data_IF_158204485436
#
_entry.id   IF_158204485436
#
_cell.length_a   1.000
_cell.length_b   1.000
_cell.length_c   1.000
_cell.angle_alpha   90.00
_cell.angle_beta   90.00
_cell.angle_gamma   90.00
#
_symmetry.space_group_name_H-M   'P 1'
#
loop_
_entity.id
_entity.type
_entity.pdbx_description
1 polymer ?
#
# COMPACT_ATOMS: atom_id res chain seq x y z
N UNK A 1 10.78 -5.31 -19.96
CA UNK A 1 10.38 -5.43 -18.45
C UNK A 1 9.36 -4.14 -18.51
N UNK A 2 8.32 -4.50 -17.79
CA UNK A 2 6.92 -3.41 -17.41
C UNK A 2 7.84 -2.65 -15.85
N UNK A 3 8.32 -1.02 -15.85
CA UNK A 3 8.79 -0.93 -14.48
C UNK A 3 7.85 -0.58 -13.89
N UNK A 4 7.61 -0.66 -12.63
CA UNK A 4 7.16 0.25 -11.89
C UNK A 4 7.88 1.45 -11.41
N UNK A 5 6.73 2.51 -12.04
CA UNK A 5 7.36 4.40 -12.66
C UNK A 5 6.65 4.82 -10.86
N UNK A 6 7.64 5.25 -10.01
CA UNK A 6 7.46 6.17 -8.72
C UNK A 6 7.16 7.63 -9.46
N UNK A 7 5.99 8.14 -9.26
CA UNK A 7 5.53 9.52 -9.78
C UNK A 7 5.17 10.40 -8.42
N UNK A 8 6.28 10.50 -7.58
CA UNK A 8 6.46 11.38 -6.59
C UNK A 8 7.59 12.23 -6.71
N UNK A 9 7.08 13.90 -7.05
CA UNK A 9 8.49 14.48 -7.28
C UNK A 9 8.88 15.29 -5.63
N UNK A 10 9.76 15.76 -6.16
CA UNK A 10 10.39 16.24 -4.84
C UNK A 10 9.57 17.94 -4.49
N UNK A 11 8.73 17.99 -3.51
CA UNK A 11 8.31 19.68 -2.93
C UNK A 11 9.11 19.90 -1.62
N UNK A 12 9.80 21.21 -1.92
CA UNK A 12 10.49 22.31 -1.07
C UNK A 12 9.55 22.29 -0.01
N UNK A 13 8.06 22.21 -0.20
CA UNK A 13 7.25 22.63 0.99
C UNK A 13 7.05 21.88 1.55
N UNK A 14 7.40 21.63 2.86
CA UNK A 14 6.68 20.85 4.34
C UNK A 14 5.66 21.30 5.59
N UNK A 15 4.62 21.27 5.70
CA UNK A 15 3.76 21.68 6.36
C UNK A 15 4.22 21.24 7.98
N UNK A 16 4.96 22.20 8.53
CA UNK A 16 4.92 21.54 10.18
C UNK A 16 3.69 21.07 11.02
N UNK A 17 2.71 21.74 10.44
CA UNK A 17 1.40 20.84 11.55
C UNK A 17 1.30 19.69 10.90
N UNK A 18 1.50 19.26 9.93
CA UNK A 18 1.17 17.62 8.79
C UNK A 18 2.09 17.06 9.66
N UNK A 19 3.37 17.17 10.33
CA UNK A 19 3.86 16.18 10.97
C UNK A 19 3.26 15.79 12.09
N UNK A 20 2.96 16.68 12.63
CA UNK A 20 1.84 16.00 14.17
C UNK A 20 0.79 15.60 13.35
N UNK A 21 -0.42 16.16 12.70
CA UNK A 21 -1.53 15.29 12.46
C UNK A 21 -1.20 13.76 11.71
N UNK A 22 -0.04 13.39 10.83
CA UNK A 22 0.46 12.55 10.40
C UNK A 22 0.40 11.17 11.42
N UNK A 23 0.72 11.10 12.81
CA UNK A 23 0.83 10.22 13.51
C UNK A 23 -0.59 10.15 13.74
N UNK A 24 -1.80 11.11 14.49
CA UNK A 24 -2.90 11.02 14.73
C UNK A 24 -3.46 10.30 13.05
N UNK A 25 -3.42 10.45 11.79
CA UNK A 25 -3.99 10.05 11.18
C UNK A 25 -3.64 8.93 10.18
N UNK A 26 -2.45 8.49 10.90
CA UNK A 26 -1.44 6.93 10.60
C UNK A 26 -1.63 5.81 11.11
N UNK A 27 -2.19 6.43 12.80
CA UNK A 27 -2.37 5.10 13.61
C UNK A 27 -4.11 4.14 13.14
N UNK A 28 -4.84 4.83 12.42
CA UNK A 28 -6.07 4.36 12.23
C UNK A 28 -5.51 3.47 10.64
N UNK A 29 -4.81 3.90 9.85
CA UNK A 29 -4.51 3.66 8.14
C UNK A 29 -3.54 2.62 8.69
N UNK A 30 -2.61 2.38 9.63
CA UNK A 30 -1.88 1.00 10.01
C UNK A 30 -2.73 0.27 10.52
N UNK A 31 -3.81 0.58 11.29
CA UNK A 31 -4.50 -0.56 11.93
C UNK A 31 -5.53 -1.29 10.67
N UNK A 32 -5.63 -0.16 10.00
CA UNK A 32 -6.72 -1.16 8.73
C UNK A 32 -5.71 -2.00 7.55
N UNK A 33 -4.54 -0.93 7.47
CA UNK A 33 -3.79 -2.19 6.65
C UNK A 33 -2.99 -2.77 7.41
N UNK A 34 -3.03 -3.15 8.90
CA UNK A 34 -2.54 -4.84 8.87
C UNK A 34 -3.50 -5.80 9.19
N UNK A 35 -5.07 -5.42 9.47
CA UNK A 35 -6.08 -6.04 9.19
C UNK A 35 -5.82 -6.79 7.50
N UNK A 36 -6.02 -6.03 6.79
CA UNK A 36 -5.74 -6.30 5.11
C UNK A 36 -4.21 -6.82 4.98
N UNK A 37 -3.23 -6.73 5.69
CA UNK A 37 -2.41 -7.40 5.45
C UNK A 37 -2.29 -8.78 5.99
N UNK A 38 -2.89 -9.04 6.93
CA UNK A 38 -3.19 -10.78 7.28
C UNK A 38 -3.89 -11.54 5.77
N UNK A 39 -5.00 -10.66 5.23
CA UNK A 39 -5.82 -11.21 3.89
C UNK A 39 -4.44 -11.17 3.22
N UNK A 40 -3.99 -10.31 2.49
CA UNK A 40 -3.16 -10.31 1.54
C UNK A 40 -1.75 -11.28 1.99
N UNK A 41 -1.06 -11.84 2.96
CA UNK A 41 -0.48 -12.76 3.04
C UNK A 41 -1.17 -14.14 3.27
N UNK A 42 -2.16 -14.56 2.96
CA UNK A 42 -3.19 -15.78 2.76
C UNK A 42 -2.99 -15.91 1.08
N UNK A 43 -3.23 -14.40 0.72
CA UNK A 43 -3.32 -14.33 -0.61
C UNK A 43 -2.65 -14.75 -1.82
N UNK A 44 -1.34 -14.24 -1.14
CA UNK A 44 0.23 -14.34 -1.37
C UNK A 44 0.73 -15.87 -1.32
N UNK A 45 0.05 -16.41 -0.32
CA UNK A 45 0.74 -17.74 -0.21
C UNK A 45 -0.04 -18.68 -0.83
N UNK A 46 -1.51 -18.52 -0.86
CA UNK A 46 -2.51 -19.16 -2.12
C UNK A 46 -1.63 -18.85 -3.60
N UNK A 47 -1.22 -17.53 -3.70
CA UNK A 47 -1.23 -17.62 -5.12
C UNK A 47 0.19 -17.76 -5.72
N UNK A 48 1.22 -17.73 -4.46
CA UNK A 48 2.69 -18.78 -4.64
C UNK A 48 1.94 -19.93 -4.97
N UNK A 49 1.13 -20.83 -4.42
CA UNK A 49 1.06 -22.31 -4.48
C UNK A 49 -0.08 -22.54 -5.65
N UNK A 50 -0.63 -21.23 -6.29
CA UNK A 50 -0.82 -21.77 -7.54
C UNK A 50 -0.15 -21.41 -8.43
N UNK A 51 0.45 -20.86 -8.68
CA UNK A 51 1.63 -20.53 -9.40
C UNK A 51 2.45 -21.48 -9.78
N UNK A 52 3.28 -22.32 -8.39
CA UNK A 52 3.90 -23.65 -8.63
C UNK A 52 3.15 -24.96 -9.53
N UNK A 53 2.23 -24.69 -9.07
CA UNK A 53 0.82 -26.53 -9.78
C UNK A 53 0.86 -25.49 -11.17
N UNK A 54 0.07 -23.96 -11.82
CA UNK A 54 -0.61 -24.18 -12.70
C UNK A 54 0.60 -23.54 -13.55
N UNK A 55 1.57 -23.12 -13.38
CA UNK A 55 2.47 -22.17 -14.05
C UNK A 55 2.00 -20.55 -14.31
N UNK A 56 0.53 -20.22 -14.17
CA UNK A 56 -0.12 -19.05 -14.03
C UNK A 56 -0.46 -18.52 -12.98
N UNK A 57 -0.85 -17.23 -13.37
CA UNK A 57 -0.96 -16.01 -11.86
C UNK A 57 -2.48 -16.58 -11.79
N UNK A 58 -2.84 -16.31 -10.38
CA UNK A 58 -4.70 -15.95 -10.24
C UNK A 58 -4.88 -14.73 -10.50
N UNK A 59 -6.16 -14.11 -11.33
CA UNK A 59 -6.29 -12.94 -11.39
C UNK A 59 -7.09 -12.04 -10.21
N UNK A 60 -8.03 -13.03 -9.69
CA UNK A 60 -8.36 -12.17 -8.17
C UNK A 60 -7.54 -12.10 -7.34
N UNK A 61 -6.60 -13.03 -6.85
CA UNK A 61 -5.78 -12.60 -6.10
C UNK A 61 -4.20 -11.84 -6.85
N UNK A 62 -4.22 -11.63 -7.53
CA UNK A 62 -3.31 -10.61 -8.23
C UNK A 62 -4.01 -9.36 -8.15
N UNK A 63 -5.16 -8.79 -8.25
CA UNK A 63 -5.69 -7.89 -7.71
C UNK A 63 -5.93 -7.27 -6.57
N UNK A 64 -5.93 -8.38 -5.70
CA UNK A 64 -6.40 -7.41 -4.14
C UNK A 64 -5.06 -7.54 -3.63
N UNK A 65 -3.62 -8.44 -4.02
CA UNK A 65 -2.46 -7.86 -4.00
C UNK A 65 -1.85 -6.82 -4.51
N UNK A 66 -2.45 -6.44 -5.27
CA UNK A 66 -2.42 -5.14 -6.10
C UNK A 66 -2.74 -3.68 -5.40
N UNK A 67 -3.86 -3.78 -5.05
CA UNK A 67 -5.13 -2.71 -4.23
C UNK A 67 -3.45 -2.92 -2.63
N UNK A 68 -3.82 -4.12 -2.43
CA UNK A 68 -2.85 -4.14 -1.01
C UNK A 68 -1.93 -3.18 -0.71
N UNK A 69 -0.83 -3.92 -2.02
CA UNK A 69 0.53 -3.14 -1.99
C UNK A 69 0.37 -1.59 -2.52
N UNK A 70 -0.95 -1.16 -3.26
CA UNK A 70 -0.78 0.03 -3.92
C UNK A 70 -0.80 0.92 -2.40
N UNK A 71 -1.90 0.68 -1.41
CA UNK A 71 -2.58 1.19 -0.18
C UNK A 71 -0.90 1.20 0.53
N UNK A 72 -0.56 0.21 0.98
CA UNK A 72 0.88 -0.05 1.61
C UNK A 72 1.90 1.42 0.98
N UNK A 73 2.04 1.38 -0.07
CA UNK A 73 3.27 2.10 -0.65
C UNK A 73 2.66 3.66 -0.24
N UNK A 74 1.44 3.82 -0.81
CA UNK A 74 0.86 5.73 -0.01
C UNK A 74 0.98 5.72 1.28
N UNK A 75 0.94 4.66 1.76
CA UNK A 75 0.68 5.07 3.48
C UNK A 75 2.40 4.69 4.27
N UNK A 76 2.83 4.44 3.36
CA UNK A 76 4.40 4.35 3.31
C UNK A 76 5.46 5.61 3.26
N UNK A 77 4.63 6.22 1.76
CA UNK A 77 5.33 7.54 1.16
C UNK A 77 4.70 8.63 2.22
N UNK A 78 3.56 8.31 3.13
CA UNK A 78 3.41 9.17 3.60
C UNK A 78 4.39 9.36 5.03
N UNK A 79 4.30 8.14 6.07
CA UNK A 79 5.25 7.81 6.94
C UNK A 79 6.30 8.39 6.29
N UNK A 80 7.29 8.35 5.64
CA UNK A 80 8.45 8.50 5.26
C UNK A 80 8.72 10.00 4.87
N UNK A 81 7.85 10.85 5.36
CA UNK A 81 8.08 12.39 4.73
C UNK A 81 8.06 12.36 3.31
N UNK A 82 7.81 11.72 2.23
CA UNK A 82 8.26 11.73 0.76
C UNK A 82 6.80 12.17 0.30
N UNK A 83 5.52 11.54 0.80
CA UNK A 83 4.64 12.99 0.54
C UNK A 83 3.41 13.35 1.46
N UNK A 84 2.97 14.66 1.37
CA UNK A 84 2.07 15.02 2.18
C UNK A 84 0.85 14.52 1.75
N UNK A 85 0.22 13.93 0.79
CA UNK A 85 -0.66 12.95 0.02
C UNK A 85 -1.24 12.46 1.46
N UNK A 86 -2.61 12.71 1.73
CA UNK A 86 -3.34 11.58 3.36
C UNK A 86 -3.75 10.48 2.03
N UNK A 87 -3.51 9.45 2.71
CA UNK A 87 -3.46 8.02 2.27
C UNK A 87 -5.60 7.56 3.10
N UNK A 88 -6.38 7.63 1.89
CA UNK A 88 -7.70 7.45 2.32
C UNK A 88 -7.87 6.22 3.61
N UNK A 89 -8.81 6.44 4.67
CA UNK A 89 -8.49 5.05 5.71
C UNK A 89 -8.45 3.62 5.46
N UNK A 90 -9.47 3.51 4.06
CA UNK A 90 -9.56 2.19 3.30
C UNK A 90 -9.21 2.23 2.05
N UNK A 91 -8.27 0.90 1.83
CA UNK A 91 -7.84 0.99 0.14
C UNK A 91 -8.68 1.57 -0.63
N UNK A 92 -8.71 2.34 -1.69
CA UNK A 92 -9.69 2.85 -3.45
C UNK A 92 -9.56 1.52 -3.63
N UNK A 93 -10.84 1.34 -4.20
CA UNK A 93 -11.51 -0.07 -5.07
C UNK A 93 -10.73 -0.05 -6.54
#
# INVERSE_FOLDING_TARGET
>A
MKGVNYAVEYDEHAGRLELIVRWLWAIPSVIVLSVLGIIATFAWLIQWLYILVTGKRNRMLHDWLFKYCAYFVKLQAYMDLVSEERNPIMPEA
#
